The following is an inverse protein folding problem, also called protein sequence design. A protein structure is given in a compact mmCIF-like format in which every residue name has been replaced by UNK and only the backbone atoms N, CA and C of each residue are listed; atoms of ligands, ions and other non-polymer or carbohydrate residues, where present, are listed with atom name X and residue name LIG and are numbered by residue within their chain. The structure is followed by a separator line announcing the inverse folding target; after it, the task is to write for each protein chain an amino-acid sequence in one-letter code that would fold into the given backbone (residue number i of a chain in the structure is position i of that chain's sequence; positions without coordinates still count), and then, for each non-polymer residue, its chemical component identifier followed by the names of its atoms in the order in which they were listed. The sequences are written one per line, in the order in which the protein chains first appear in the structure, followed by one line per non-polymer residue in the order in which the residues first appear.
data_IF_827002822044
#
_entry.id   IF_827002822044
#
_cell.length_a   1.000
_cell.length_b   1.000
_cell.length_c   1.000
_cell.angle_alpha   90.00
_cell.angle_beta   90.00
_cell.angle_gamma   90.00
#
_symmetry.space_group_name_H-M   'P 1'
#
loop_
_entity.id
_entity.type
_entity.pdbx_description
1 polymer ?
#
# COMPACT_ATOMS: atom_id res chain seq x y z
N UNK A 1 4.82 32.74 29.80
CA UNK A 1 3.51 32.69 29.19
C UNK A 1 4.02 31.70 27.55
N UNK A 2 2.93 31.17 27.36
CA UNK A 2 2.68 30.28 25.90
C UNK A 2 2.87 30.97 25.19
N UNK A 3 3.78 31.38 23.98
CA UNK A 3 3.03 32.08 22.88
C UNK A 3 1.87 31.52 22.28
N UNK A 4 0.70 32.51 21.98
CA UNK A 4 -0.73 32.42 21.41
C UNK A 4 -0.60 32.16 20.26
N UNK A 5 0.07 33.04 19.78
CA UNK A 5 -0.02 33.26 17.91
C UNK A 5 0.55 31.42 16.69
N UNK A 6 0.99 30.77 17.90
CA UNK A 6 1.77 29.19 17.12
C UNK A 6 0.61 28.77 17.50
N UNK A 7 -0.50 28.21 16.58
CA UNK A 7 -1.38 27.23 16.44
C UNK A 7 -0.87 25.58 16.71
N UNK A 8 -1.27 24.57 17.08
CA UNK A 8 -1.40 23.64 17.12
C UNK A 8 -1.20 22.57 16.20
N UNK A 9 -1.81 22.73 15.06
CA UNK A 9 -1.84 22.61 13.42
C UNK A 9 -1.20 23.16 12.72
N UNK A 10 0.02 24.14 13.25
CA UNK A 10 1.04 24.64 12.64
C UNK A 10 0.90 26.02 12.24
N UNK A 11 0.07 26.48 12.18
CA UNK A 11 -0.52 27.93 11.50
C UNK A 11 0.17 28.66 12.54
N UNK A 12 0.46 30.21 11.87
CA UNK A 12 0.66 31.19 12.19
C UNK A 12 -0.85 31.76 12.45
N UNK A 13 -0.85 32.43 14.07
CA UNK A 13 -2.40 33.02 14.21
C UNK A 13 -2.57 34.61 13.41
N UNK A 14 -3.60 34.78 12.47
CA UNK A 14 -3.69 36.24 12.54
C UNK A 14 -3.86 37.38 13.30
N UNK A 15 -3.48 38.46 13.27
CA UNK A 15 -3.78 39.23 14.16
C UNK A 15 -4.95 39.94 14.95
N UNK A 16 -4.93 40.30 15.71
CA UNK A 16 -6.12 40.28 16.46
C UNK A 16 -6.10 41.64 17.80
N UNK A 17 -7.68 41.97 18.23
CA UNK A 17 -7.31 43.42 19.04
C UNK A 17 -6.55 43.33 19.96
N UNK A 18 -5.86 42.03 20.33
CA UNK A 18 -5.09 42.33 21.50
C UNK A 18 -3.36 41.53 20.96
N UNK A 19 -3.28 41.91 19.78
CA UNK A 19 -1.95 42.02 19.32
C UNK A 19 -1.22 43.15 19.60
N UNK A 20 0.12 42.48 20.33
CA UNK A 20 1.14 43.70 20.50
C UNK A 20 1.34 44.32 19.24
N UNK A 21 1.74 45.61 18.86
CA UNK A 21 2.58 46.24 17.78
C UNK A 21 3.32 47.12 18.60
N UNK A 22 4.79 46.73 18.20
CA UNK A 22 6.26 46.87 18.62
C UNK A 22 6.74 47.70 17.49
N UNK A 23 7.46 48.75 18.06
CA UNK A 23 8.53 49.08 16.87
C UNK A 23 10.16 48.14 17.70
N UNK A 24 10.29 47.19 16.56
CA UNK A 24 11.43 46.49 17.24
C UNK A 24 12.81 47.37 17.50
N UNK A 25 13.22 46.96 18.97
CA UNK A 25 14.62 47.24 18.87
C UNK A 25 15.85 46.42 17.57
N UNK A 26 16.58 47.40 17.10
CA UNK A 26 17.92 46.27 16.13
C UNK A 26 18.17 45.22 16.61
N UNK A 27 17.90 44.66 18.09
CA UNK A 27 18.31 43.64 18.70
C UNK A 27 17.41 41.98 18.85
N UNK A 28 15.97 42.60 18.00
CA UNK A 28 15.30 41.50 18.12
C UNK A 28 15.14 41.18 16.39
N UNK A 29 15.07 40.00 16.50
CA UNK A 29 15.10 39.48 15.48
C UNK A 29 14.13 39.62 14.37
N UNK A 30 13.98 40.59 13.36
CA UNK A 30 12.56 40.27 12.44
C UNK A 30 12.49 38.99 11.71
N UNK A 31 11.21 38.13 11.83
CA UNK A 31 11.06 37.17 10.91
C UNK A 31 10.98 37.37 9.44
N UNK A 32 11.81 36.21 8.65
CA UNK A 32 11.55 36.50 7.24
C UNK A 32 10.79 35.13 6.69
N UNK A 33 10.43 34.75 5.46
CA UNK A 33 9.45 34.03 4.98
C UNK A 33 10.63 32.65 4.64
N UNK A 34 10.03 31.82 5.08
CA UNK A 34 10.65 30.74 5.62
C UNK A 34 11.35 30.34 6.62
N UNK A 35 11.13 31.33 8.14
CA UNK A 35 11.94 30.99 9.31
C UNK A 35 11.00 29.95 10.16
N UNK A 36 11.38 29.00 10.36
CA UNK A 36 10.94 27.96 11.31
C UNK A 36 10.79 29.03 12.68
N UNK A 37 9.72 28.71 13.37
CA UNK A 37 9.48 29.34 14.37
C UNK A 37 8.73 28.48 15.47
N UNK A 38 9.19 28.53 16.74
CA UNK A 38 8.47 27.02 17.39
C UNK A 38 8.75 27.94 19.29
N UNK A 39 7.84 27.31 19.91
CA UNK A 39 7.83 27.60 21.42
C UNK A 39 8.73 27.05 22.23
N UNK A 40 9.36 27.86 23.15
CA UNK A 40 10.66 27.05 23.54
C UNK A 40 10.20 25.64 24.90
N UNK A 41 8.55 26.16 25.15
CA UNK A 41 8.52 24.90 26.38
C UNK A 41 7.50 23.90 25.76
N UNK A 42 7.23 22.96 26.05
CA UNK A 42 7.01 21.56 25.62
C UNK A 42 5.01 21.70 26.26
N UNK A 43 5.16 21.47 25.07
CA UNK A 43 3.27 20.45 25.69
C UNK A 43 2.72 19.35 26.41
N UNK A 44 1.94 19.08 26.83
CA UNK A 44 2.32 17.65 27.88
C UNK A 44 2.39 16.77 27.82
N UNK A 45 2.04 16.47 26.12
CA UNK A 45 2.23 15.76 25.37
C UNK A 45 3.58 15.25 25.07
N UNK A 46 4.35 16.54 25.27
CA UNK A 46 5.95 16.55 24.78
C UNK A 46 5.96 16.92 23.53
N UNK A 47 5.31 17.48 23.16
CA UNK A 47 5.49 18.34 21.31
C UNK A 47 5.82 19.92 21.91
N UNK A 48 6.34 20.52 20.89
CA UNK A 48 6.72 21.91 20.80
C UNK A 48 5.95 22.25 19.70
N UNK A 49 5.18 23.93 19.98
CA UNK A 49 3.98 24.24 18.57
C UNK A 49 4.97 24.58 18.29
N UNK A 50 5.32 24.52 16.60
CA UNK A 50 6.40 25.16 15.56
C UNK A 50 5.54 25.34 14.42
N UNK A 51 5.71 26.57 13.90
CA UNK A 51 5.34 27.18 12.29
C UNK A 51 6.00 27.18 11.31
N UNK A 52 5.93 27.51 10.20
CA UNK A 52 6.56 28.72 9.18
C UNK A 52 6.20 29.71 8.81
N UNK A 53 7.12 30.91 8.98
CA UNK A 53 6.28 31.83 8.72
C UNK A 53 6.32 32.18 7.48
N UNK A 54 5.57 32.51 6.73
CA UNK A 54 4.90 32.86 5.28
C UNK A 54 4.87 34.67 4.96
N UNK A 55 4.30 34.78 3.82
CA UNK A 55 4.03 36.07 3.05
C UNK A 55 3.68 36.98 4.01
N UNK A 56 2.23 36.47 4.06
CA UNK A 56 1.05 36.75 4.70
C UNK A 56 1.38 36.61 6.46
N UNK A 57 2.55 36.36 6.93
CA UNK A 57 2.51 36.60 8.83
C UNK A 57 3.76 37.61 8.66
N UNK A 58 3.78 38.37 7.68
CA UNK A 58 5.06 39.65 7.39
C UNK A 58 4.24 41.18 7.78
N UNK A 59 4.78 41.90 8.23
CA UNK A 59 5.90 42.21 9.05
C UNK A 59 5.74 41.59 10.66
N UNK A 60 6.31 40.86 11.01
CA UNK A 60 6.76 40.22 12.62
C UNK A 60 7.50 40.26 13.20
N UNK A 61 7.66 39.77 14.08
CA UNK A 61 8.84 39.59 15.36
C UNK A 61 9.09 38.69 16.51
N UNK A 62 9.84 37.99 16.93
CA UNK A 62 9.26 36.55 17.44
C UNK A 62 9.80 37.67 18.89
N UNK A 63 9.23 37.10 20.23
CA UNK A 63 9.13 37.27 21.47
C UNK A 63 10.54 36.72 22.33
N UNK A 64 10.61 36.71 23.50
CA UNK A 64 11.71 35.98 23.82
C UNK A 64 11.53 34.91 24.16
N UNK A 65 10.41 34.42 24.38
CA UNK A 65 9.77 32.53 24.34
C UNK A 65 9.77 31.97 22.92
N UNK A 66 10.08 32.57 22.20
CA UNK A 66 10.12 31.89 20.62
C UNK A 66 10.95 31.47 20.21
N UNK A 67 11.66 30.32 19.48
CA UNK A 67 13.08 29.93 19.01
C UNK A 67 12.48 30.41 17.44
N UNK A 68 13.73 31.26 16.42
CA UNK A 68 13.66 30.95 15.23
C UNK A 68 14.61 30.34 15.03
N UNK A 69 14.55 29.72 13.68
CA UNK A 69 15.12 28.85 13.27
C UNK A 69 15.22 29.23 11.19
N UNK A 70 16.39 30.30 11.10
CA UNK A 70 16.38 30.10 10.14
C UNK A 70 17.27 29.37 9.30
N UNK A 71 17.10 29.10 8.05
CA UNK A 71 17.96 27.82 7.08
C UNK A 71 19.26 29.00 6.70
N UNK A 72 20.19 28.14 6.17
CA UNK A 72 21.73 29.05 5.94
C UNK A 72 21.76 28.98 4.40
N UNK A 73 20.50 27.81 3.47
CA UNK A 73 20.30 28.38 2.38
C UNK A 73 19.11 27.45 1.99
N UNK A 74 18.16 28.10 0.63
CA UNK A 74 17.32 27.56 0.53
C UNK A 74 16.61 26.05 1.46
N UNK A 75 16.05 25.91 1.53
CA UNK A 75 15.46 24.31 2.14
C UNK A 75 14.36 23.80 1.00
N UNK A 76 14.23 22.31 0.65
CA UNK A 76 13.17 22.09 0.03
C UNK A 76 11.89 21.96 0.33
N UNK A 77 10.58 22.32 -0.06
CA UNK A 77 9.76 22.08 1.33
C UNK A 77 9.20 20.77 2.08
N UNK A 78 9.61 19.70 1.64
CA UNK A 78 9.57 18.68 2.04
C UNK A 78 10.33 18.55 3.13
N UNK A 79 11.08 18.74 3.17
CA UNK A 79 12.46 18.74 3.84
C UNK A 79 11.85 19.93 5.17
N UNK A 80 11.29 20.89 5.18
CA UNK A 80 10.78 22.38 5.77
C UNK A 80 9.78 21.13 6.54
N UNK A 81 8.90 20.45 6.23
CA UNK A 81 7.39 19.97 6.65
C UNK A 81 8.30 18.98 7.78
N UNK A 82 9.02 18.14 7.40
CA UNK A 82 9.86 17.06 8.09
C UNK A 82 10.54 17.89 9.62
N UNK A 83 11.53 18.76 9.13
CA UNK A 83 11.77 19.70 10.59
C UNK A 83 10.78 20.00 11.46
N UNK A 84 9.74 20.35 11.03
CA UNK A 84 8.33 20.65 11.61
C UNK A 84 7.47 19.40 12.42
N UNK A 85 7.94 18.13 11.68
CA UNK A 85 7.21 17.03 12.15
C UNK A 85 7.91 16.53 12.88
N UNK A 86 8.84 16.58 12.89
CA UNK A 86 9.72 16.32 14.22
C UNK A 86 10.42 17.10 15.10
N UNK A 87 9.89 18.74 15.14
CA UNK A 87 9.67 19.01 16.42
C UNK A 87 8.40 19.20 16.71
N UNK A 88 7.45 18.71 16.23
CA UNK A 88 6.07 18.66 16.64
C UNK A 88 5.80 17.30 17.49
N UNK A 89 6.84 16.07 16.96
CA UNK A 89 6.82 14.88 17.44
C UNK A 89 7.21 14.96 19.48
N UNK A 90 7.05 13.84 19.92
CA UNK A 90 7.55 13.87 21.54
C UNK A 90 8.63 13.78 21.33
N UNK A 91 9.63 13.13 20.41
CA UNK A 91 11.14 13.06 20.86
C UNK A 91 12.42 13.88 21.34
N UNK A 92 11.57 15.55 21.53
CA UNK A 92 12.24 16.19 21.78
C UNK A 92 12.08 16.06 23.55
N UNK A 93 10.91 15.68 23.99
CA UNK A 93 11.17 15.74 25.52
C UNK A 93 12.70 14.84 26.23
N UNK A 94 13.60 14.08 24.74
CA UNK A 94 15.25 13.38 25.47
C UNK A 94 15.74 14.86 25.66
N UNK A 95 15.93 15.73 25.17
CA UNK A 95 16.69 16.65 25.09
C UNK A 95 16.19 17.72 25.94
N UNK A 96 14.78 17.75 26.40
CA UNK A 96 14.57 18.84 27.13
C UNK A 96 14.94 19.08 28.69
N UNK A 97 14.67 20.19 29.44
CA UNK A 97 14.87 20.70 31.06
C UNK A 97 14.05 21.20 31.35
N UNK A 98 14.23 20.47 32.85
CA UNK A 98 12.99 21.40 33.89
C UNK A 98 12.68 20.60 34.61
N UNK A 99 11.67 20.73 35.49
CA UNK A 99 10.88 19.90 36.26
C UNK A 99 9.39 19.68 35.55
N UNK A 100 8.50 18.85 36.00
CA UNK A 100 7.48 18.93 36.08
C UNK A 100 5.86 19.56 35.64
N UNK A 101 5.64 19.81 34.79
CA UNK A 101 4.81 21.06 34.90
C UNK A 101 5.56 22.43 33.79
N UNK A 102 6.89 22.16 33.70
CA UNK A 102 7.64 23.76 33.55
C UNK A 102 8.98 22.86 32.39
N UNK A 103 8.74 21.92 31.34
CA UNK A 103 9.76 21.65 30.58
C UNK A 103 10.17 21.92 29.46
N UNK A 104 11.17 22.91 28.83
CA UNK A 104 11.26 23.45 28.02
C UNK A 104 13.26 22.76 27.07
N UNK A 105 12.64 23.31 25.80
CA UNK A 105 13.90 23.31 24.99
C UNK A 105 14.65 24.56 25.23
N UNK A 106 15.94 24.91 25.41
CA UNK A 106 16.93 25.73 24.95
C UNK A 106 17.29 25.77 23.64
N UNK A 107 17.60 26.83 23.08
CA UNK A 107 18.48 27.10 22.14
C UNK A 107 19.98 25.94 22.07
N UNK A 108 20.41 26.04 23.20
CA UNK A 108 21.46 25.19 23.59
C UNK A 108 21.46 23.85 23.07
N UNK A 109 20.28 23.23 23.38
CA UNK A 109 20.04 22.11 23.33
C UNK A 109 19.74 21.66 21.71
N UNK A 110 19.11 22.54 20.94
CA UNK A 110 18.70 22.93 19.44
C UNK A 110 20.19 22.93 18.37
N UNK A 111 21.05 23.08 19.03
CA UNK A 111 22.53 23.29 18.29
C UNK A 111 23.19 22.05 17.96
N UNK A 112 22.95 20.97 19.31
CA UNK A 112 23.25 19.62 18.61
C UNK A 112 21.92 18.70 18.76
N UNK A 113 20.67 18.85 18.46
CA UNK A 113 19.83 18.25 17.82
C UNK A 113 20.36 17.63 16.63
N UNK A 114 20.22 16.27 16.20
CA UNK A 114 20.26 15.50 15.60
C UNK A 114 19.35 15.36 14.87
N UNK A 115 18.89 15.61 13.28
CA UNK A 115 17.27 15.33 12.65
C UNK A 115 17.78 14.00 12.26
N UNK A 116 16.83 13.24 12.02
CA UNK A 116 16.69 12.11 11.36
C UNK A 116 17.07 12.28 9.89
N UNK A 117 17.82 11.40 8.72
CA UNK A 117 17.56 11.70 7.68
C UNK A 117 16.40 11.87 7.29
N UNK A 118 16.48 12.75 6.18
CA UNK A 118 14.88 12.28 5.27
C UNK A 118 15.14 11.47 3.98
N UNK A 119 15.27 10.80 3.63
CA UNK A 119 15.41 10.10 2.48
C UNK A 119 13.87 10.26 1.50
N UNK A 120 14.31 9.97 0.27
CA UNK A 120 13.40 10.30 -0.81
C UNK A 120 11.86 9.60 -1.10
N UNK A 121 11.93 8.27 -0.34
CA UNK A 121 11.16 7.35 0.15
C UNK A 121 10.19 7.81 1.27
N UNK A 122 10.69 7.95 2.15
CA UNK A 122 10.20 8.51 3.75
C UNK A 122 9.29 10.25 3.31
N UNK A 123 9.95 10.62 2.31
CA UNK A 123 9.81 12.46 2.14
C UNK A 123 8.18 12.24 1.37
N UNK A 124 8.41 11.12 0.23
CA UNK A 124 7.16 10.62 -0.81
C UNK A 124 5.84 10.08 0.19
N UNK A 125 6.15 9.50 1.07
CA UNK A 125 5.26 8.99 2.16
C UNK A 125 4.47 9.76 2.87
N UNK A 126 5.38 10.84 3.22
CA UNK A 126 5.02 11.82 4.07
C UNK A 126 3.73 12.47 3.33
N UNK A 127 4.26 13.06 1.83
CA UNK A 127 3.21 13.89 1.08
C UNK A 127 2.09 13.34 0.66
N UNK A 128 1.91 11.93 0.61
CA UNK A 128 1.16 11.50 0.49
C UNK A 128 -0.32 11.29 1.30
N UNK A 129 0.43 11.54 3.14
CA UNK A 129 -0.02 10.99 4.03
C UNK A 129 -0.60 12.71 4.33
N UNK A 130 0.54 13.33 3.52
CA UNK A 130 -0.07 15.16 3.89
C UNK A 130 -1.65 15.60 2.67
N UNK A 131 -1.78 14.84 1.84
CA UNK A 131 -2.51 15.32 1.09
C UNK A 131 -3.56 14.30 1.50
N UNK A 132 -3.59 13.16 1.78
CA UNK A 132 -4.85 12.58 2.97
C UNK A 132 -5.78 13.00 3.62
N UNK A 133 -4.56 13.96 4.65
CA UNK A 133 -4.48 14.71 5.82
C UNK A 133 -5.90 15.61 5.12
N UNK A 134 -5.30 16.78 4.37
CA UNK A 134 -5.98 17.40 3.72
C UNK A 134 -7.25 17.49 3.31
N UNK A 135 -7.29 16.29 2.30
CA UNK A 135 -9.06 15.98 1.82
C UNK A 135 -9.58 14.93 3.18
N UNK A 136 -9.18 14.43 4.28
CA UNK A 136 -9.99 14.57 5.29
C UNK A 136 -10.05 16.01 5.97
N UNK A 137 -9.69 16.49 6.22
CA UNK A 137 -9.96 18.30 7.02
C UNK A 137 -10.95 18.92 5.54
N UNK A 138 -10.92 18.81 4.47
CA UNK A 138 -11.95 19.18 3.67
C UNK A 138 -13.42 18.63 3.74
N UNK A 139 -13.57 17.06 4.00
CA UNK A 139 -14.33 16.35 4.12
C UNK A 139 -15.00 16.67 5.99
N UNK A 140 -14.21 16.95 6.82
CA UNK A 140 -14.72 17.38 7.98
C UNK A 140 -15.21 18.87 8.13
N UNK A 141 -14.57 20.10 6.98
CA UNK A 141 -14.73 21.34 6.53
C UNK A 141 -16.39 21.37 5.82
N UNK A 142 -16.43 20.20 5.34
CA UNK A 142 -18.18 20.27 4.62
C UNK A 142 -19.07 19.95 5.81
N UNK A 143 -18.80 18.48 6.32
CA UNK A 143 -19.79 18.16 7.05
C UNK A 143 -20.39 19.55 8.37
N UNK A 144 -19.28 19.87 8.73
CA UNK A 144 -19.44 21.40 9.52
C UNK A 144 -20.15 22.71 9.16
N UNK A 145 -20.12 22.68 7.67
CA UNK A 145 -20.69 23.80 6.94
C UNK A 145 -22.36 23.04 6.91
N UNK A 146 -22.27 21.61 6.70
CA UNK A 146 -23.39 21.05 6.40
C UNK A 146 -24.63 21.33 7.81
N UNK A 147 -24.10 21.06 8.73
CA UNK A 147 -24.35 21.35 10.13
C UNK A 147 -24.73 22.76 10.34
N UNK A 148 -23.96 23.90 10.17
CA UNK A 148 -24.40 25.31 10.72
C UNK A 148 -25.62 25.92 9.04
N UNK A 149 -25.30 25.15 7.92
CA UNK A 149 -26.80 25.57 7.08
C UNK A 149 -27.57 25.09 7.64
N UNK A 150 -28.63 23.82 8.86
CA UNK A 150 -29.53 23.74 9.24
C UNK A 150 -29.91 24.92 9.94
N UNK A 151 -29.39 25.81 10.33
CA UNK A 151 -29.59 27.20 11.50
C UNK A 151 -30.17 28.05 10.40
N UNK A 152 -29.43 28.30 9.03
CA UNK A 152 -29.73 29.20 8.13
C UNK A 152 -31.25 29.04 7.07
N UNK A 153 -31.79 28.21 6.87
CA UNK A 153 -33.57 28.04 6.82
C UNK A 153 -34.37 28.38 7.78
N UNK A 154 -35.35 29.44 7.21
CA UNK A 154 -36.44 29.65 8.07
C UNK A 154 -37.65 28.77 7.97
N UNK A 155 -37.37 27.58 7.08
CA UNK A 155 -37.87 26.19 6.96
C UNK A 155 -37.41 25.12 7.52
N UNK A 156 -38.22 24.07 8.91
CA UNK A 156 -37.55 23.07 9.32
C UNK A 156 -37.87 22.29 8.09
N UNK A 157 -38.62 21.88 7.47
CA UNK A 157 -38.74 20.78 6.16
C UNK A 157 -37.74 20.93 5.31
N UNK A 158 -37.89 22.07 4.95
CA UNK A 158 -36.57 22.39 3.92
C UNK A 158 -34.91 22.16 4.37
N UNK A 159 -34.76 22.25 5.44
CA UNK A 159 -33.87 22.31 6.30
C UNK A 159 -33.19 20.31 6.54
N UNK A 160 -34.29 20.05 6.76
CA UNK A 160 -33.82 18.47 6.61
C UNK A 160 -33.67 17.68 5.88
N UNK A 161 -34.84 18.18 4.33
CA UNK A 161 -34.69 17.48 3.16
C UNK A 161 -32.76 17.41 2.86
N UNK A 162 -32.23 18.93 2.92
CA UNK A 162 -31.19 19.63 2.62
C UNK A 162 -30.06 18.75 3.53
N UNK A 163 -29.75 18.41 4.71
CA UNK A 163 -29.27 18.32 5.61
C UNK A 163 -29.39 16.25 5.34
N UNK A 164 -30.19 15.80 4.60
CA UNK A 164 -30.48 14.38 4.73
C UNK A 164 -29.98 13.90 3.11
N UNK A 165 -30.40 14.63 1.92
CA UNK A 165 -29.59 15.03 0.93
C UNK A 165 -28.14 14.90 0.64
N UNK A 166 -27.66 16.47 1.09
CA UNK A 166 -26.62 16.25 1.48
C UNK A 166 -25.16 15.82 1.92
N UNK A 167 -26.18 15.32 3.31
CA UNK A 167 -25.52 14.59 4.54
C UNK A 167 -25.84 12.88 3.62
N UNK A 168 -25.67 12.63 2.88
CA UNK A 168 -25.53 11.00 1.96
C UNK A 168 -24.53 11.10 1.73
N UNK A 169 -23.95 11.61 0.46
CA UNK A 169 -22.30 11.39 0.49
C UNK A 169 -21.08 11.64 1.43
N UNK A 170 -21.66 12.35 2.58
CA UNK A 170 -20.77 12.26 3.54
C UNK A 170 -20.13 11.19 4.48
N UNK A 171 -21.93 10.07 4.59
CA UNK A 171 -22.42 9.25 5.22
C UNK A 171 -21.47 8.26 4.37
N UNK A 172 -21.99 8.08 2.87
CA UNK A 172 -21.15 6.84 2.18
C UNK A 172 -19.62 6.97 2.19
N UNK A 173 -19.09 8.00 2.17
CA UNK A 173 -17.80 8.24 2.16
C UNK A 173 -17.25 7.34 4.08
N UNK A 174 -18.01 7.80 4.79
CA UNK A 174 -17.66 7.13 6.05
C UNK A 174 -18.17 5.59 5.90
N UNK A 175 -19.17 5.51 5.91
CA UNK A 175 -19.03 4.33 5.55
C UNK A 175 -18.44 3.57 4.81
N UNK A 176 -17.78 3.51 3.75
CA UNK A 176 -16.96 2.98 2.44
C UNK A 176 -14.95 2.96 3.55
N UNK A 177 -14.99 4.26 4.68
CA UNK A 177 -14.09 4.32 4.81
C UNK A 177 -13.77 3.15 5.90
N UNK A 178 -15.34 3.12 6.67
CA UNK A 178 -14.76 2.32 8.00
C UNK A 178 -15.01 1.07 7.43
N UNK A 179 -15.88 0.55 6.24
CA UNK A 179 -15.34 -0.58 5.50
C UNK A 179 -14.08 -1.31 4.90
N UNK A 180 -12.86 -0.07 4.80
CA UNK A 180 -12.06 -0.30 4.67
C UNK A 180 -11.15 -0.98 5.78
N UNK A 181 -11.28 -0.60 7.04
CA UNK A 181 -11.18 -1.11 8.60
C UNK A 181 -11.30 -2.22 9.03
N UNK A 182 -12.06 -2.94 7.79
CA UNK A 182 -12.40 -4.44 7.64
C UNK A 182 -11.40 -5.20 6.77
N UNK A 183 -10.53 -5.80 7.59
CA UNK A 183 -9.40 -7.14 6.78
C UNK A 183 -9.83 -7.11 5.62
N UNK A 184 -11.00 -8.34 5.88
CA UNK A 184 -11.99 -9.28 4.53
C UNK A 184 -12.63 -8.42 3.81
N UNK A 185 -12.76 -6.86 3.67
CA UNK A 185 -13.31 -6.21 2.86
C UNK A 185 -12.24 -5.51 2.08
N UNK A 186 -11.29 -5.34 2.48
CA UNK A 186 -9.90 -4.50 2.17
C UNK A 186 -9.15 -6.16 0.94
N UNK A 187 -9.37 -7.32 1.44
CA UNK A 187 -8.93 -8.58 0.58
C UNK A 187 -10.09 -8.26 -0.29
N UNK A 188 -11.16 -8.63 -0.50
CA UNK A 188 -12.23 -8.30 -1.53
C UNK A 188 -12.07 -7.37 -2.51
N UNK A 189 -11.62 -6.16 -2.51
CA UNK A 189 -11.59 -4.80 -2.71
C UNK A 189 -10.61 -4.22 -3.76
N UNK A 190 -8.83 -4.67 -2.97
CA UNK A 190 -8.26 -4.44 -3.07
C UNK A 190 -6.68 -5.54 -3.12
N UNK A 191 -7.36 -6.75 -3.33
CA UNK A 191 -5.88 -7.47 -3.78
C UNK A 191 -6.07 -7.60 -4.95
N UNK A 192 -5.24 -8.33 -5.67
CA UNK A 192 -4.99 -8.81 -6.71
C UNK A 192 -6.12 -9.52 -6.71
N UNK A 193 -7.00 -9.60 -8.24
CA UNK A 193 -7.84 -10.21 -8.84
C UNK A 193 -7.52 -11.80 -8.48
N UNK A 194 -7.09 -12.86 -8.39
CA UNK A 194 -6.65 -14.40 -8.26
C UNK A 194 -6.99 -14.71 -6.63
N UNK A 195 -6.17 -13.25 -6.17
CA UNK A 195 -6.68 -13.44 -4.30
C UNK A 195 -8.24 -13.11 -4.31
N UNK A 196 -8.26 -12.13 -4.10
CA UNK A 196 -9.44 -11.41 -3.99
C UNK A 196 -10.70 -12.44 -4.65
N UNK A 197 -10.70 -13.20 -5.50
CA UNK A 197 -11.56 -14.07 -5.98
C UNK A 197 -11.71 -15.06 -5.17
N UNK A 198 -10.53 -16.07 -5.09
CA UNK A 198 -10.75 -17.19 -4.27
C UNK A 198 -11.09 -16.70 -2.60
N UNK A 199 -10.66 -15.80 -1.84
CA UNK A 199 -10.92 -14.92 -0.99
C UNK A 199 -12.82 -15.43 -0.55
N UNK A 200 -13.48 -14.60 -1.72
CA UNK A 200 -14.60 -14.36 -1.81
C UNK A 200 -15.45 -16.09 -2.00
N UNK A 201 -14.91 -17.24 -2.60
CA UNK A 201 -15.32 -18.41 -2.54
C UNK A 201 -15.40 -19.35 -1.04
N UNK A 202 -13.96 -18.65 -0.29
CA UNK A 202 -14.11 -18.78 1.29
C UNK A 202 -15.28 -18.34 1.70
N UNK A 203 -15.11 -17.38 1.66
CA UNK A 203 -16.35 -16.04 2.26
C UNK A 203 -17.97 -16.51 2.01
N UNK A 204 -18.18 -17.04 1.14
CA UNK A 204 -19.12 -17.98 0.36
C UNK A 204 -18.97 -19.28 1.25
N UNK A 205 -18.11 -20.31 1.06
CA UNK A 205 -18.53 -21.52 1.27
C UNK A 205 -18.92 -21.42 3.10
N UNK A 206 -18.27 -20.36 3.92
CA UNK A 206 -18.19 -20.57 4.99
C UNK A 206 -19.78 -20.01 5.67
N UNK A 207 -20.38 -18.60 4.61
CA UNK A 207 -21.77 -18.30 4.87
C UNK A 207 -22.59 -19.00 4.54
N UNK A 208 -22.39 -20.53 3.43
CA UNK A 208 -23.58 -21.39 3.31
C UNK A 208 -23.56 -22.73 4.26
N UNK A 209 -22.43 -22.45 5.34
CA UNK A 209 -22.57 -23.40 6.55
C UNK A 209 -21.61 -25.06 5.74
N UNK A 210 -21.18 -24.81 4.51
CA UNK A 210 -20.45 -25.96 4.06
C UNK A 210 -18.99 -26.68 4.84
N UNK A 211 -18.94 -26.78 5.88
CA UNK A 211 -17.30 -26.83 6.21
C UNK A 211 -16.45 -27.28 5.67
N UNK A 212 -16.99 -28.41 5.51
CA UNK A 212 -15.49 -29.24 4.21
C UNK A 212 -15.09 -28.10 2.69
N UNK A 213 -16.17 -27.65 2.39
CA UNK A 213 -15.68 -26.91 0.85
C UNK A 213 -15.08 -25.74 1.52
N UNK A 214 -15.73 -25.15 2.70
CA UNK A 214 -14.69 -24.06 3.08
C UNK A 214 -13.45 -24.45 3.45
N UNK A 215 -13.47 -25.58 4.30
CA UNK A 215 -11.75 -25.87 4.78
C UNK A 215 -11.01 -26.06 3.21
N UNK A 216 -11.58 -26.23 2.21
CA UNK A 216 -10.98 -26.91 1.11
C UNK A 216 -10.56 -25.42 0.17
N UNK A 217 -11.43 -24.92 0.10
CA UNK A 217 -11.16 -23.07 -0.33
C UNK A 217 -10.25 -22.32 0.70
N UNK A 218 -10.37 -22.46 1.78
CA UNK A 218 -9.06 -22.10 2.93
C UNK A 218 -7.79 -22.41 2.16
N UNK A 219 -7.56 -23.26 2.06
CA UNK A 219 -6.36 -24.06 1.83
C UNK A 219 -6.15 -24.09 0.22
N UNK A 220 -6.51 -24.10 -0.24
CA UNK A 220 -6.85 -23.32 -1.88
C UNK A 220 -6.23 -22.02 -2.07
N UNK A 221 -6.98 -21.04 -1.00
CA UNK A 221 -6.60 -19.56 -0.98
C UNK A 221 -4.96 -19.78 -0.58
N UNK A 222 -4.87 -20.04 0.53
CA UNK A 222 -3.35 -20.55 0.79
C UNK A 222 -1.86 -20.42 -0.25
N UNK A 223 -2.50 -21.50 -0.85
CA UNK A 223 -1.57 -22.25 -2.07
C UNK A 223 -2.14 -20.98 -3.48
N UNK A 224 -2.97 -20.73 -3.68
CA UNK A 224 -2.69 -19.07 -4.77
C UNK A 224 -1.90 -18.19 -4.49
N UNK A 225 -2.29 -17.77 -2.85
CA UNK A 225 -1.38 -16.55 -2.21
C UNK A 225 -0.10 -17.13 -2.43
N UNK A 226 0.57 -17.96 -2.69
CA UNK A 226 2.33 -17.76 -2.41
C UNK A 226 2.20 -18.18 -3.66
N UNK A 227 1.36 -18.87 -4.76
CA UNK A 227 1.55 -19.20 -6.11
C UNK A 227 1.52 -18.02 -6.63
N UNK A 228 0.82 -17.04 -6.69
CA UNK A 228 0.55 -15.76 -7.41
C UNK A 228 1.82 -14.79 -6.91
N UNK A 229 2.28 -14.86 -5.72
CA UNK A 229 3.54 -14.17 -5.31
C UNK A 229 4.55 -14.47 -5.63
N UNK A 230 4.92 -16.03 -5.74
CA UNK A 230 5.69 -16.80 -6.54
C UNK A 230 6.14 -16.28 -7.94
N UNK A 231 4.61 -16.01 -8.38
CA UNK A 231 5.24 -15.90 -10.01
C UNK A 231 5.33 -14.05 -10.26
N UNK A 232 4.90 -13.43 -9.34
CA UNK A 232 5.31 -12.03 -9.32
C UNK A 232 7.16 -11.66 -8.46
N UNK A 233 7.04 -12.48 -7.54
CA UNK A 233 8.47 -12.31 -7.41
C UNK A 233 9.75 -13.11 -8.90
N UNK A 234 9.12 -14.63 -9.41
CA UNK A 234 9.81 -14.73 -10.59
C UNK A 234 10.31 -13.82 -11.38
N UNK A 235 9.06 -13.04 -11.91
CA UNK A 235 9.09 -12.19 -13.20
C UNK A 235 9.82 -10.65 -12.54
N UNK A 236 9.97 -10.50 -11.35
CA UNK A 236 10.48 -8.89 -10.81
C UNK A 236 12.01 -9.77 -10.97
N UNK A 237 12.60 -10.86 -10.26
CA UNK A 237 13.83 -11.35 -10.09
C UNK A 237 14.61 -11.53 -11.83
N UNK A 238 13.67 -12.00 -12.43
CA UNK A 238 14.65 -11.73 -13.65
C UNK A 238 14.11 -10.34 -14.42
N UNK A 239 13.54 -9.85 -14.23
CA UNK A 239 13.65 -7.99 -14.99
C UNK A 239 14.73 -7.40 -13.95
N UNK A 240 15.00 -7.69 -12.85
CA UNK A 240 16.31 -7.62 -11.50
C UNK A 240 17.54 -8.10 -12.28
N UNK A 241 17.57 -9.14 -12.94
CA UNK A 241 18.39 -10.23 -13.45
C UNK A 241 19.20 -11.05 -11.96
N UNK A 242 18.29 -10.70 -10.87
CA UNK A 242 18.38 -12.01 -10.02
C UNK A 242 17.86 -13.43 -10.61
N UNK A 243 19.03 -14.59 -10.11
CA UNK A 243 19.09 -16.07 -10.13
C UNK A 243 17.88 -16.66 -8.78
N UNK A 244 17.00 -17.12 -9.38
CA UNK A 244 16.62 -18.10 -8.40
C UNK A 244 16.69 -19.93 -8.48
N UNK A 245 17.42 -20.24 -7.30
CA UNK A 245 17.21 -21.56 -7.78
C UNK A 245 16.05 -22.65 -7.83
N UNK A 246 15.13 -22.19 -7.23
CA UNK A 246 13.62 -22.88 -7.58
C UNK A 246 13.21 -22.53 -8.55
N UNK A 247 13.39 -21.02 -9.37
CA UNK A 247 12.75 -20.97 -10.58
C UNK A 247 13.30 -22.00 -11.64
N UNK A 248 14.53 -22.31 -11.32
CA UNK A 248 15.51 -23.26 -12.15
C UNK A 248 14.80 -24.81 -12.10
N UNK A 249 14.34 -24.87 -11.06
CA UNK A 249 13.74 -26.38 -10.13
C UNK A 249 12.58 -26.50 -11.12
N UNK A 250 11.58 -25.50 -11.11
CA UNK A 250 10.02 -25.17 -11.98
C UNK A 250 10.50 -25.86 -12.88
N UNK A 251 11.65 -24.89 -14.22
CA UNK A 251 11.75 -25.19 -15.16
C UNK A 251 11.89 -26.72 -15.15
N UNK A 252 13.36 -27.35 -14.76
CA UNK A 252 13.37 -29.03 -14.71
C UNK A 252 12.04 -29.51 -14.43
N UNK A 253 11.26 -29.47 -14.06
CA UNK A 253 9.58 -29.60 -13.79
C UNK A 253 8.69 -29.51 -15.04
N UNK A 254 8.44 -28.67 -15.14
CA UNK A 254 7.77 -28.03 -16.77
C UNK A 254 8.54 -28.75 -18.04
N UNK A 255 9.74 -28.26 -17.62
CA UNK A 255 10.74 -29.99 -19.20
C UNK A 255 10.52 -31.05 -19.05
N UNK A 256 9.77 -31.62 -17.84
CA UNK A 256 9.54 -33.10 -17.65
C UNK A 256 8.25 -33.25 -17.85
N UNK A 257 7.70 -32.26 -18.31
CA UNK A 257 6.04 -32.15 -18.70
C UNK A 257 4.86 -33.24 -18.40
N UNK A 258 5.14 -33.98 -16.92
CA UNK A 258 4.16 -34.53 -15.83
C UNK A 258 3.52 -33.85 -15.34
N UNK A 259 4.11 -33.11 -14.34
CA UNK A 259 2.93 -32.30 -13.07
C UNK A 259 3.70 -30.97 -13.29
N UNK A 260 2.75 -30.10 -12.78
CA UNK A 260 2.88 -28.49 -12.63
C UNK A 260 3.33 -28.27 -11.12
N UNK A 261 4.10 -26.89 -11.15
CA UNK A 261 4.51 -26.28 -9.86
C UNK A 261 3.37 -26.82 -8.59
N UNK A 262 3.89 -26.56 -7.54
CA UNK A 262 2.37 -26.60 -6.31
C UNK A 262 3.40 -25.98 -5.39
N UNK A 263 2.15 -25.93 -4.45
CA UNK A 263 2.57 -25.46 -3.05
C UNK A 263 3.99 -25.30 -2.64
N UNK A 264 4.75 -26.26 -2.62
CA UNK A 264 6.17 -26.64 -2.30
C UNK A 264 6.79 -25.91 -2.86
N UNK A 265 7.15 -25.76 -4.75
CA UNK A 265 7.45 -24.99 -4.84
C UNK A 265 7.66 -23.74 -4.97
N UNK A 266 6.20 -23.10 -4.78
CA UNK A 266 5.47 -21.63 -4.59
C UNK A 266 6.30 -20.95 -3.40
N UNK A 267 6.65 -21.23 -2.63
CA UNK A 267 6.85 -21.92 -0.85
C UNK A 267 8.79 -21.13 -1.39
N UNK A 268 9.41 -22.46 -1.86
CA UNK A 268 10.84 -22.26 -1.90
C UNK A 268 10.88 -21.06 -2.84
N UNK A 269 10.59 -20.07 -3.77
CA UNK A 269 10.49 -19.02 -4.49
C UNK A 269 10.49 -17.82 -3.58
N UNK A 270 9.58 -18.23 -2.74
CA UNK A 270 9.22 -17.00 -1.75
C UNK A 270 10.70 -16.76 -0.95
N UNK A 271 10.85 -18.13 0.07
CA UNK A 271 11.45 -18.14 0.65
C UNK A 271 12.99 -17.94 0.03
N UNK A 272 13.89 -17.81 -0.83
CA UNK A 272 14.69 -17.64 -1.37
C UNK A 272 15.15 -15.92 -1.64
N UNK A 273 14.11 -15.30 -1.38
CA UNK A 273 13.62 -13.92 -1.39
C UNK A 273 13.41 -13.63 -0.03
N UNK A 274 13.51 -14.29 1.11
CA UNK A 274 13.41 -13.64 2.85
C UNK A 274 15.58 -13.01 2.85
N UNK A 275 15.68 -14.26 2.58
CA UNK A 275 16.89 -13.58 3.02
C UNK A 275 17.32 -12.43 2.22
N UNK A 276 17.95 -11.11 2.93
CA UNK A 276 17.99 -9.87 2.18
C UNK A 276 19.44 -9.59 1.26
N UNK A 277 19.80 -10.39 1.34
CA UNK A 277 21.01 -11.36 0.75
C UNK A 277 20.83 -11.09 -1.15
N UNK A 278 20.01 -11.56 -2.04
CA UNK A 278 19.07 -11.18 -3.03
C UNK A 278 18.74 -9.74 -3.56
N UNK A 279 18.36 -9.11 -2.59
CA UNK A 279 17.85 -7.89 -2.71
C UNK A 279 18.28 -6.60 -2.05
N UNK A 280 19.85 -6.71 -1.91
CA UNK A 280 20.31 -5.85 -1.18
C UNK A 280 21.14 -4.82 -2.01
N UNK A 281 21.19 -4.69 -3.08
CA UNK A 281 21.59 -4.24 -4.45
C UNK A 281 20.23 -3.35 -5.34
N UNK A 282 18.92 -3.87 -4.46
CA UNK A 282 17.64 -3.24 -4.89
C UNK A 282 16.98 -1.65 -4.37
N UNK A 283 16.97 -1.06 -4.90
CA UNK A 283 16.19 0.35 -4.14
C UNK A 283 15.30 -0.12 -2.95
N UNK A 284 15.06 0.74 -1.83
CA UNK A 284 13.93 0.27 -0.58
C UNK A 284 12.88 0.52 -1.32
N UNK A 285 12.68 1.05 -2.41
CA UNK A 285 11.11 1.28 -3.05
C UNK A 285 11.07 -0.29 -4.08
N UNK A 286 11.70 -1.12 -4.10
CA UNK A 286 11.31 -1.94 -5.22
C UNK A 286 10.25 -3.10 -4.54
N UNK A 287 9.57 -3.68 -5.32
CA UNK A 287 8.88 -4.20 -4.78
C UNK A 287 9.02 -5.55 -3.80
N UNK A 288 9.78 -6.45 -4.62
CA UNK A 288 10.69 -7.75 -3.61
C UNK A 288 11.22 -6.72 -2.70
N UNK A 289 11.21 -6.01 -1.85
CA UNK A 289 11.68 -5.40 -0.78
C UNK A 289 10.40 -6.00 -0.29
N UNK A 290 9.22 -5.87 -0.12
CA UNK A 290 8.03 -6.02 0.46
C UNK A 290 7.97 -7.85 0.65
N UNK A 291 7.95 -8.83 -0.52
CA UNK A 291 7.78 -9.90 -0.94
C UNK A 291 8.55 -10.64 -0.01
N UNK A 292 9.75 -10.27 0.09
CA UNK A 292 10.80 -10.64 1.16
C UNK A 292 10.54 -11.04 2.80
N UNK A 293 9.42 -9.77 2.95
CA UNK A 293 8.66 -9.98 4.27
C UNK A 293 7.89 -10.87 4.72
N UNK A 294 6.88 -11.33 2.98
CA UNK A 294 5.87 -12.10 3.31
C UNK A 294 5.86 -13.16 4.21
N UNK A 295 7.05 -14.08 4.08
CA UNK A 295 7.32 -15.05 4.86
C UNK A 295 8.05 -15.07 6.16
N UNK A 296 8.14 -13.90 6.56
CA UNK A 296 9.55 -13.78 7.21
C UNK A 296 8.86 -13.64 9.13
N UNK A 297 9.32 -14.24 9.78
CA UNK A 297 9.08 -14.22 10.99
C UNK A 297 8.27 -15.81 11.72
N UNK A 298 8.63 -15.85 13.00
CA UNK A 298 8.90 -17.76 13.29
C UNK A 298 7.03 -18.08 13.01
N UNK A 299 5.92 -17.12 13.40
CA UNK A 299 4.75 -17.69 13.51
C UNK A 299 4.40 -17.41 12.12
N UNK A 300 5.05 -16.23 11.06
CA UNK A 300 4.46 -16.51 9.67
C UNK A 300 5.14 -17.96 9.19
N UNK A 301 5.92 -18.27 9.39
CA UNK A 301 6.57 -19.92 8.93
C UNK A 301 5.39 -21.13 9.34
N UNK A 302 5.21 -20.91 10.79
CA UNK A 302 4.48 -21.88 11.24
C UNK A 302 2.89 -21.83 11.01
N UNK A 303 2.56 -20.70 10.55
CA UNK A 303 1.28 -20.93 10.10
C UNK A 303 1.46 -21.24 8.76
N UNK A 304 2.20 -20.96 7.80
CA UNK A 304 2.30 -21.35 6.08
C UNK A 304 2.42 -22.91 6.32
N UNK A 305 3.26 -23.81 7.37
CA UNK A 305 3.82 -24.95 7.26
C UNK A 305 2.43 -25.71 7.37
N UNK A 306 1.75 -25.34 8.66
CA UNK A 306 0.50 -26.22 9.10
C UNK A 306 -0.57 -25.70 7.66
N UNK A 307 -0.71 -24.88 7.18
CA UNK A 307 -1.43 -24.86 5.75
C UNK A 307 -1.27 -25.91 4.73
N UNK A 308 0.08 -25.60 4.50
CA UNK A 308 0.93 -26.45 3.75
C UNK A 308 0.82 -28.33 4.10
N UNK A 309 1.28 -28.54 4.82
CA UNK A 309 1.03 -29.79 5.75
C UNK A 309 -0.65 -30.48 5.59
N UNK A 310 -1.58 -29.67 6.12
CA UNK A 310 -3.30 -29.89 5.59
C UNK A 310 -3.40 -29.78 4.40
N UNK A 311 -2.50 -29.44 3.69
CA UNK A 311 -3.51 -28.81 2.09
C UNK A 311 -3.01 -30.65 1.46
N UNK A 312 -1.65 -30.46 2.14
CA UNK A 312 -0.58 -32.09 1.58
C UNK A 312 -1.71 -33.53 2.04
N UNK A 313 -1.94 -33.22 3.14
CA UNK A 313 -3.34 -34.44 3.90
C UNK A 313 -4.22 -35.09 2.76
N UNK A 314 -5.11 -33.57 2.76
CA UNK A 314 -6.09 -33.71 2.03
C UNK A 314 -5.52 -33.92 0.26
N UNK A 315 -4.71 -34.01 0.06
CA UNK A 315 -4.53 -34.19 -1.49
C UNK A 315 -4.09 -35.70 -1.36
N UNK A 316 -3.65 -36.43 -0.23
CA UNK A 316 -3.58 -37.72 -0.02
C UNK A 316 -4.69 -38.63 0.60
N UNK A 317 -5.75 -37.72 0.99
CA UNK A 317 -7.23 -38.64 1.23
C UNK A 317 -7.02 -38.64 2.92
N UNK A 318 -6.06 -37.63 3.23
CA UNK A 318 -5.95 -37.61 4.76
C UNK A 318 -6.44 -36.54 5.64
N UNK A 319 -7.44 -36.01 5.23
CA UNK A 319 -8.19 -34.62 5.69
C UNK A 319 -8.80 -35.45 6.98
N UNK A 320 -8.81 -34.07 7.70
CA UNK A 320 -9.73 -33.82 8.93
C UNK A 320 -11.37 -34.61 8.76
N UNK A 321 -11.92 -35.68 9.72
CA UNK A 321 -13.13 -36.60 9.61
C UNK A 321 -14.28 -34.98 10.16
N UNK A 322 -15.34 -35.73 10.20
CA UNK A 322 -16.66 -34.32 10.19
C UNK A 322 -16.44 -34.00 11.66
N UNK A 323 -15.75 -34.97 12.72
CA UNK A 323 -16.44 -34.41 14.54
C UNK A 323 -14.50 -32.66 14.41
N UNK A 324 -13.58 -33.11 13.71
CA UNK A 324 -11.98 -32.78 13.57
C UNK A 324 -12.36 -31.47 12.88
N UNK A 325 -13.32 -31.04 11.62
CA UNK A 325 -13.42 -30.17 10.71
C UNK A 325 -13.59 -28.86 10.78
N UNK A 326 -14.84 -28.96 12.06
CA UNK A 326 -15.12 -27.35 12.38
C UNK A 326 -13.71 -26.61 13.26
N UNK A 327 -12.79 -27.49 13.83
CA UNK A 327 -11.61 -27.11 14.42
C UNK A 327 -10.47 -26.92 13.57
N UNK A 328 -10.50 -27.94 12.61
CA UNK A 328 -9.59 -27.52 11.77
C UNK A 328 -10.24 -26.90 10.27
N UNK A 329 -10.93 -26.19 10.35
CA UNK A 329 -11.50 -24.76 9.38
C UNK A 329 -11.05 -23.82 10.32
N UNK A 330 -11.80 -23.28 11.60
CA UNK A 330 -11.15 -22.59 12.50
C UNK A 330 -9.51 -22.03 12.27
N UNK A 331 -8.95 -22.66 12.75
CA UNK A 331 -7.46 -22.74 12.52
C UNK A 331 -6.72 -22.67 11.72
N UNK A 332 -7.49 -23.36 10.24
CA UNK A 332 -6.83 -22.64 8.78
C UNK A 332 -7.60 -21.68 8.80
N UNK A 333 -8.28 -21.01 8.42
CA UNK A 333 -8.72 -20.13 8.34
C UNK A 333 -7.82 -18.80 9.23
N UNK A 334 -7.50 -19.04 10.73
CA UNK A 334 -7.09 -18.46 10.92
C UNK A 334 -5.12 -17.93 10.27
N UNK A 335 -4.49 -18.86 10.08
CA UNK A 335 -3.42 -19.22 9.55
C UNK A 335 -3.72 -18.47 8.00
N UNK A 336 -4.85 -18.63 7.18
CA UNK A 336 -4.67 -17.93 6.09
C UNK A 336 -5.03 -16.41 6.08
N UNK A 337 -6.22 -16.06 7.20
CA UNK A 337 -5.70 -14.69 7.64
C UNK A 337 -4.53 -14.04 8.14
N UNK A 338 -3.87 -14.46 8.65
CA UNK A 338 -2.18 -14.27 8.96
C UNK A 338 -1.18 -14.26 8.27
N UNK A 339 -1.34 -14.86 7.08
CA UNK A 339 -0.38 -14.67 5.58
C UNK A 339 -1.20 -13.60 4.98
N UNK A 340 -2.33 -13.71 4.53
CA UNK A 340 -3.39 -12.43 3.97
C UNK A 340 -2.64 -10.96 4.86
N UNK A 341 -2.47 -11.13 5.79
CA UNK A 341 -2.73 -9.91 7.01
C UNK A 341 -1.03 -9.26 6.23
N UNK A 342 0.26 -10.16 6.24
CA UNK A 342 1.13 -10.69 5.89
C UNK A 342 1.24 -10.09 4.61
N UNK A 343 0.38 -9.97 3.47
CA UNK A 343 0.39 -9.78 2.31
C UNK A 343 -0.15 -8.58 1.95
N UNK A 344 -0.55 -8.06 2.75
CA UNK A 344 -1.03 -6.47 2.44
C UNK A 344 -0.89 -5.51 1.91
N UNK A 345 0.21 -5.59 1.45
CA UNK A 345 1.40 -4.77 1.26
C UNK A 345 0.45 -5.03 -0.85
N UNK A 346 -0.02 -5.80 -1.26
CA UNK A 346 -0.87 -6.39 -2.00
C UNK A 346 -2.00 -5.71 -2.46
N UNK A 347 -2.24 -4.89 -1.67
CA UNK A 347 -2.90 -4.03 -2.06
C UNK A 347 -2.77 -2.36 -2.63
N UNK A 348 -1.36 -2.35 -2.23
CA UNK A 348 -0.84 -1.19 -3.28
C UNK A 348 0.33 -1.84 -4.55
N UNK A 349 0.12 -3.28 -4.58
CA UNK A 349 1.03 -3.39 -5.80
C UNK A 349 -0.65 -3.48 -7.07
N UNK A 350 -0.68 -2.58 -7.88
CA UNK A 350 -1.71 -3.18 -9.06
C UNK A 350 -1.46 -4.45 -10.13
N UNK A 351 -2.17 -4.61 -10.15
CA UNK A 351 -2.06 -5.94 -10.87
C UNK A 351 -2.94 -5.45 -11.94
N UNK A 352 -2.70 -5.06 -13.54
CA UNK A 352 -2.92 -4.32 -14.57
C UNK A 352 -2.86 -5.23 -16.17
N UNK A 353 -4.47 -4.94 -16.75
CA UNK A 353 -4.45 -5.89 -18.35
C UNK A 353 -4.06 -4.93 -19.05
N UNK A 354 -2.97 -4.45 -19.67
CA UNK A 354 -2.74 -3.78 -20.83
C UNK A 354 -3.46 -4.19 -22.12
N UNK A 355 -4.85 -3.11 -22.41
CA UNK A 355 -6.01 -3.12 -23.46
C UNK A 355 -4.73 -2.80 -24.87
N UNK A 356 -4.41 -1.58 -24.50
CA UNK A 356 -4.24 -1.08 -25.97
C UNK A 356 -3.06 -0.23 -25.55
N UNK A 357 -2.00 -0.20 -26.52
CA UNK A 357 -0.68 0.83 -26.47
C UNK A 357 -0.27 1.18 -27.53
N UNK A 358 -0.46 2.52 -27.27
CA UNK A 358 0.30 3.97 -28.54
C UNK A 358 1.36 4.49 -28.45
N UNK A 359 2.36 3.87 -29.37
CA UNK A 359 3.45 4.69 -28.75
C UNK A 359 3.62 6.37 -30.19
N UNK A 360 3.75 7.60 -29.70
CA UNK A 360 3.87 8.77 -30.44
C UNK A 360 5.39 8.59 -29.99
N UNK A 361 6.15 8.22 -31.46
CA UNK A 361 7.67 8.91 -31.47
C UNK A 361 8.01 10.05 -31.50
N UNK A 362 7.10 11.48 -31.97
CA UNK A 362 7.32 12.26 -31.95
C UNK A 362 7.07 13.11 -30.34
N UNK A 363 5.89 12.53 -29.29
CA UNK A 363 5.87 13.01 -28.43
C UNK A 363 7.27 11.98 -27.17
N UNK A 364 7.88 11.04 -27.48
CA UNK A 364 8.28 10.09 -26.91
C UNK A 364 7.48 9.45 -25.61
N UNK A 365 6.32 9.12 -26.13
CA UNK A 365 5.27 8.87 -25.02
C UNK A 365 4.40 7.73 -25.40
N UNK A 366 4.30 6.81 -24.79
CA UNK A 366 3.13 5.88 -24.95
C UNK A 366 1.49 6.44 -24.30
N UNK A 367 0.77 6.23 -24.93
CA UNK A 367 -0.64 6.50 -24.43
C UNK A 367 -0.74 4.63 -24.26
N UNK A 368 -1.48 4.58 -22.95
CA UNK A 368 -1.51 3.09 -22.16
C UNK A 368 -2.84 3.09 -22.08
N UNK A 369 -3.85 2.07 -22.65
CA UNK A 369 -5.20 1.71 -21.60
C UNK A 369 -5.20 0.37 -21.24
N UNK A 370 -5.87 0.56 -19.67
CA UNK A 370 -5.68 -0.99 -18.82
C UNK A 370 -6.66 -0.96 -18.23
N UNK A 371 -7.02 -2.17 -17.97
CA UNK A 371 -7.76 -2.80 -16.67
C UNK A 371 -7.58 -2.66 -15.50
N UNK A 372 -7.76 -2.28 -14.36
CA UNK A 372 -7.18 -2.70 -13.11
C UNK A 372 -7.70 -3.65 -12.42
N UNK A 373 -6.79 -4.91 -12.47
CA UNK A 373 -7.17 -6.41 -12.20
C UNK A 373 -7.49 -6.49 -10.77
N UNK A 374 -8.08 -5.35 -9.71
CA UNK A 374 -7.89 -5.73 -8.02
C UNK A 374 -9.59 -5.80 -8.18
N UNK A 375 -9.68 -6.64 -6.87
CA UNK A 375 -11.14 -7.11 -6.07
C UNK A 375 -11.24 -8.46 -6.50
N UNK A 376 -12.30 -9.08 -6.31
CA UNK A 376 -12.87 -9.81 -6.58
C UNK A 376 -13.51 -10.65 -8.06
N UNK A 377 -13.55 -9.07 -8.86
CA UNK A 377 -14.50 -9.41 -10.07
C UNK A 377 -13.66 -8.86 -10.99
N UNK A 378 -13.58 -9.48 -11.99
CA UNK A 378 -13.13 -9.21 -13.44
C UNK A 378 -13.41 -7.99 -14.43
N UNK A 379 -14.80 -7.55 -14.49
CA UNK A 379 -15.11 -6.82 -15.12
C UNK A 379 -14.83 -5.37 -14.52
N UNK A 380 -14.00 -4.49 -14.83
CA UNK A 380 -13.39 -3.37 -14.68
C UNK A 380 -13.73 -2.42 -15.31
N UNK A 381 -13.96 -0.83 -14.99
CA UNK A 381 -13.60 0.23 -16.12
C UNK A 381 -12.38 0.11 -17.11
N UNK A 382 -11.83 0.71 -18.11
CA UNK A 382 -10.78 1.26 -18.48
C UNK A 382 -10.39 2.24 -18.18
N UNK A 383 -9.12 2.30 -17.45
CA UNK A 383 -8.52 3.55 -17.37
C UNK A 383 -7.03 4.11 -18.59
N UNK A 384 -6.50 5.38 -18.50
CA UNK A 384 -6.01 5.68 -19.34
C UNK A 384 -4.47 6.44 -18.59
N UNK A 385 -3.40 5.82 -19.01
CA UNK A 385 -2.08 6.30 -18.59
C UNK A 385 -1.18 7.14 -19.87
N UNK A 386 -0.48 7.51 -18.70
CA UNK A 386 0.78 8.15 -20.10
C UNK A 386 2.23 7.08 -19.71
N UNK A 387 3.26 6.69 -20.70
CA UNK A 387 4.39 6.05 -20.40
C UNK A 387 5.62 6.75 -20.87
N UNK A 388 6.39 7.02 -20.38
CA UNK A 388 7.98 7.36 -21.35
C UNK A 388 8.93 6.12 -22.04
N UNK A 389 7.95 4.92 -22.15
CA UNK A 389 8.12 3.69 -22.02
C UNK A 389 7.87 3.31 -23.81
N UNK A 390 8.32 2.82 -24.42
CA UNK A 390 8.19 2.29 -26.33
C UNK A 390 8.23 1.27 -26.04
N UNK A 391 8.55 -0.32 -25.04
CA UNK A 391 8.63 -1.37 -25.04
C UNK A 391 7.46 -2.19 -24.24
N UNK A 392 6.23 -1.58 -23.64
CA UNK A 392 5.06 -1.62 -23.40
C UNK A 392 4.22 -2.55 -24.20
N UNK A 393 3.59 -3.85 -24.01
CA UNK A 393 3.09 -4.66 -24.49
C UNK A 393 1.54 -4.76 -24.41
N UNK A 394 0.75 -4.71 -25.19
CA UNK A 394 -0.85 -4.76 -25.66
C UNK A 394 -0.94 -6.45 -25.11
N UNK A 395 -2.51 -6.67 -24.48
CA UNK A 395 -2.96 -7.85 -23.96
C UNK A 395 -2.02 -8.60 -23.66
N UNK A 396 -0.78 -7.71 -22.54
CA UNK A 396 -0.37 -8.16 -21.49
C UNK A 396 -0.76 -8.23 -20.09
N UNK A 397 -0.41 -8.81 -19.22
CA UNK A 397 -0.58 -8.40 -17.51
C UNK A 397 1.10 -7.50 -17.07
N UNK A 398 0.62 -6.56 -16.22
CA UNK A 398 1.73 -5.82 -15.77
C UNK A 398 1.16 -5.50 -14.66
N UNK A 399 2.80 -5.66 -12.92
CA UNK A 399 2.27 -5.08 -11.94
C UNK A 399 2.81 -3.84 -12.25
N UNK A 400 1.82 -2.82 -11.50
CA UNK A 400 1.84 -1.60 -11.44
C UNK A 400 2.58 -1.04 -9.68
N UNK A 401 3.40 -0.33 -9.78
CA UNK A 401 4.49 -0.56 -8.14
C UNK A 401 4.26 0.76 -7.51
N UNK A 402 4.21 1.15 -6.45
CA UNK A 402 3.82 2.19 -5.99
C UNK A 402 4.77 3.60 -6.32
N UNK A 403 5.69 3.33 -7.11
CA UNK A 403 6.48 4.21 -7.88
C UNK A 403 5.73 4.43 -9.05
N UNK A 404 4.56 3.68 -9.93
CA UNK A 404 3.92 3.81 -11.38
C UNK A 404 4.95 2.87 -11.95
N UNK A 405 6.04 2.44 -12.05
CA UNK A 405 7.01 1.13 -11.91
C UNK A 405 5.79 0.04 -12.69
N UNK A 406 6.42 -0.32 -14.03
CA UNK A 406 5.55 -0.94 -15.30
C UNK A 406 6.41 -2.37 -15.32
N UNK A 407 5.85 -3.63 -14.80
CA UNK A 407 6.65 -5.06 -14.59
C UNK A 407 6.00 -5.83 -15.06
N UNK A 408 6.63 -6.12 -16.91
CA UNK A 408 5.91 -7.20 -17.53
C UNK A 408 6.00 -8.60 -16.76
N UNK A 409 4.52 -9.32 -16.77
CA UNK A 409 4.40 -10.67 -15.96
C UNK A 409 4.60 -11.87 -16.90
N UNK A 410 4.36 -11.72 -18.06
CA UNK A 410 4.45 -13.14 -19.05
C UNK A 410 6.00 -13.30 -19.13
N UNK A 411 5.90 -14.60 -19.57
CA UNK A 411 4.55 -15.49 -19.32
C UNK A 411 4.93 -16.00 -17.49
N UNK A 412 5.03 -15.29 -16.49
CA UNK A 412 5.23 -16.20 -15.61
C UNK A 412 3.58 -16.17 -14.83
N UNK A 413 2.92 -14.87 -15.62
CA UNK A 413 0.99 -14.78 -15.41
C UNK A 413 0.69 -13.91 -15.99
N UNK A 414 -0.18 -14.80 -16.70
CA UNK A 414 -0.95 -14.18 -18.62
C UNK A 414 -2.37 -14.03 -17.83
N UNK A 415 -3.22 -13.04 -18.47
CA UNK A 415 -4.55 -12.84 -18.25
C UNK A 415 -5.06 -12.46 -19.35
N UNK A 416 -6.14 -13.66 -19.76
CA UNK A 416 -7.14 -13.59 -20.60
C UNK A 416 -8.64 -14.27 -20.46
N UNK A 417 -9.42 -14.25 -21.42
CA UNK A 417 -10.62 -14.76 -21.48
C UNK A 417 -10.61 -16.55 -21.08
N UNK A 418 -11.52 -17.58 -20.46
CA UNK A 418 -11.10 -18.87 -20.22
C UNK A 418 -12.34 -19.12 -21.17
N UNK A 419 -11.56 -20.21 -21.97
CA UNK A 419 -12.77 -20.71 -23.24
C UNK A 419 -13.57 -21.58 -22.21
N UNK A 420 -13.20 -21.94 -21.00
CA UNK A 420 -14.78 -22.86 -20.48
C UNK A 420 -15.40 -22.15 -20.13
N UNK A 421 -15.34 -21.18 -18.71
CA UNK A 421 -16.11 -20.45 -18.46
C UNK A 421 -16.68 -19.22 -18.59
N UNK A 422 -15.83 -18.45 -19.79
CA UNK A 422 -15.98 -17.26 -20.56
C UNK A 422 -16.23 -15.95 -19.67
N UNK A 423 -15.24 -16.05 -18.66
CA UNK A 423 -14.54 -15.70 -17.64
C UNK A 423 -13.25 -14.88 -17.90
N UNK A 424 -13.42 -13.63 -17.82
CA UNK A 424 -11.95 -13.67 -17.77
C UNK A 424 -11.14 -14.07 -16.31
N UNK A 425 -9.49 -14.42 -16.48
CA UNK A 425 -9.18 -15.50 -15.81
C UNK A 425 -7.36 -14.79 -15.89
N UNK A 426 -6.71 -15.43 -14.49
CA UNK A 426 -5.08 -15.39 -14.51
C UNK A 426 -4.81 -16.78 -14.57
N UNK A 427 -3.81 -16.87 -15.21
CA UNK A 427 -3.33 -18.22 -15.75
C UNK A 427 -1.06 -18.05 -15.32
N UNK A 428 -1.22 -19.55 -14.76
CA UNK A 428 0.26 -19.35 -14.86
C UNK A 428 0.35 -21.00 -15.78
N UNK A 429 1.78 -21.19 -15.96
CA UNK A 429 1.95 -22.23 -17.01
C UNK A 429 2.32 -23.32 -15.77
N UNK A 430 1.08 -24.51 -16.12
CA UNK A 430 0.80 -26.03 -15.24
C UNK A 430 2.23 -27.10 -15.83
N UNK A 431 2.02 -27.16 -17.02
CA UNK A 431 2.89 -28.45 -17.83
C UNK A 431 3.31 -27.96 -18.96
N UNK A 432 4.72 -28.45 -19.53
CA UNK A 432 5.39 -28.21 -21.07
C UNK A 432 5.08 -29.64 -21.44
N UNK A 433 4.13 -30.60 -21.92
CA UNK A 433 4.60 -32.01 -22.87
C UNK A 433 5.02 -31.45 -24.26
N UNK A 434 5.25 -32.49 -24.77
CA UNK A 434 5.73 -32.21 -26.44
C UNK A 434 4.47 -31.68 -27.74
N UNK A 435 3.18 -31.32 -26.69
CA UNK A 435 2.04 -31.49 -27.80
C UNK A 435 2.10 -29.89 -27.52
N UNK A 436 2.53 -29.35 -26.20
CA UNK A 436 2.53 -27.67 -26.46
C UNK A 436 1.89 -27.00 -25.13
N UNK A 437 2.31 -26.28 -24.57
CA UNK A 437 1.89 -25.71 -23.26
C UNK A 437 0.68 -26.12 -22.50
N UNK A 438 0.68 -26.33 -21.35
CA UNK A 438 -1.01 -26.12 -20.41
C UNK A 438 -1.21 -25.25 -19.31
N UNK A 439 -2.05 -24.39 -19.46
CA UNK A 439 -1.88 -23.13 -18.26
C UNK A 439 -3.17 -23.59 -17.67
N UNK A 440 -2.82 -23.47 -16.36
CA UNK A 440 -3.55 -23.21 -15.45
C UNK A 440 -4.63 -22.63 -14.48
N UNK A 441 -5.37 -22.11 -14.65
CA UNK A 441 -6.34 -20.86 -13.85
C UNK A 441 -5.55 -21.00 -12.14
N UNK A 442 -5.39 -19.47 -11.75
CA UNK A 442 -5.35 -19.38 -10.27
C UNK A 442 -6.63 -19.49 -9.72
N UNK A 443 -7.52 -18.48 -10.52
CA UNK A 443 -9.10 -18.00 -9.77
C UNK A 443 -9.81 -18.99 -10.07
N UNK A 444 -10.39 -19.76 -10.80
CA UNK A 444 -11.29 -20.36 -10.98
C UNK A 444 -10.68 -22.17 -11.61
N UNK A 445 -9.58 -22.74 -11.26
CA UNK A 445 -9.03 -23.96 -11.09
C UNK A 445 -9.23 -24.73 -12.81
N UNK A 446 -9.28 -24.16 -13.57
CA UNK A 446 -9.66 -24.23 -15.82
C UNK A 446 -8.15 -24.66 -15.28
N UNK A 447 -8.14 -25.58 -16.44
CA UNK A 447 -6.73 -25.90 -17.15
C UNK A 447 -6.97 -25.70 -18.85
N UNK A 448 -6.15 -25.31 -19.82
CA UNK A 448 -6.06 -24.80 -21.09
C UNK A 448 -5.21 -25.17 -21.73
N UNK A 449 -4.78 -25.47 -22.96
CA UNK A 449 -4.17 -26.39 -23.52
C UNK A 449 -3.33 -24.36 -24.70
N UNK A 450 -2.18 -24.14 -24.54
CA UNK A 450 -1.81 -23.30 -25.39
C UNK A 450 -0.51 -23.08 -26.34
N UNK A 451 -0.53 -24.00 -27.06
CA UNK A 451 0.66 -23.51 -27.85
C UNK A 451 1.25 -22.45 -28.40
N UNK A 452 1.14 -21.41 -27.77
CA UNK A 452 1.97 -19.80 -28.38
C UNK A 452 2.59 -19.57 -27.53
N UNK A 453 2.76 -19.88 -26.09
CA UNK A 453 3.45 -19.83 -24.81
C UNK A 453 4.61 -20.04 -25.03
N UNK A 454 4.84 -21.18 -25.88
CA UNK A 454 5.93 -21.80 -25.81
C UNK A 454 7.72 -20.92 -26.21
N UNK A 455 7.32 -20.27 -27.27
CA UNK A 455 8.16 -19.09 -27.64
C UNK A 455 9.01 -17.99 -25.93
N UNK A 456 7.37 -17.92 -25.78
CA UNK A 456 7.74 -16.78 -24.38
C UNK A 456 8.62 -17.44 -23.76
N UNK A 457 8.08 -18.77 -23.10
CA UNK A 457 9.02 -19.58 -22.15
C UNK A 457 10.20 -20.17 -22.59
N UNK A 458 10.99 -20.22 -23.20
CA UNK A 458 12.21 -20.44 -23.84
C UNK A 458 12.72 -19.15 -23.99
N UNK A 459 12.32 -17.69 -24.13
CA UNK A 459 12.93 -16.49 -24.38
C UNK A 459 12.99 -16.11 -22.42
N UNK A 460 12.67 -16.59 -21.68
CA UNK A 460 12.88 -16.27 -20.25
C UNK A 460 13.90 -17.46 -19.92
N UNK A 461 14.27 -18.75 -20.67
CA UNK A 461 14.59 -19.98 -20.10
C UNK A 461 14.19 -20.33 -18.89
N UNK A 462 12.49 -20.74 -18.88
CA UNK A 462 11.69 -21.62 -18.35
C UNK A 462 11.57 -23.01 -19.08
N UNK A 463 11.96 -22.91 -20.19
CA UNK A 463 12.49 -24.43 -21.17
C UNK A 463 13.28 -24.40 -22.37
#
# INVERSE_FOLDING_TARGET
MVPRDIGHDGSLAAPDPTSSWVVPPDSLPRLEVGDVIATEILAADGSIRAAVATEADLPAVASDNVLVLRARAPLDPGYVRWILAFLRSSDLRAIAIGTVGLVRVKRSELVNLEIPLLDDALAAALDDLAIVRERMSDWQRAATQLLQSAFRDRNVVQARERIIASGQTLRLRVEAATQLDEFSYTIRTRFPFPIAARWREVEVRMSAGEPKEAYEAVLATAEILCGYSALIVSALAREAGIELSSVRAIREKLAGGRTGPGFGEWVAVLEEIVSGRKRRTLPAEHPLQEFGSLLAGSETVAARKRLYDQRNAVAHHRGPDQVELPAALSSAHADLFKLLGRARFLADLRLAHFTDVRWDQLLGSATVDYRSMMGDHPVVPTNTMSSSRNDLEPDSLYLIDREHGLHLLRPFLIGRPCPKCRNWSTFHVDQVPRSGAVLKSLDHSHTLPDAAVGASLSAVGLI
#
